data_IF_278508970649
#
_entry.id   IF_278508970649
#
_cell.length_a   1.000
_cell.length_b   1.000
_cell.length_c   1.000
_cell.angle_alpha   90.00
_cell.angle_beta   90.00
_cell.angle_gamma   90.00
#
_symmetry.space_group_name_H-M   'P 1'
#
loop_
_entity.id
_entity.type
_entity.pdbx_description
1 polymer ?
#
# COMPACT_ATOMS: atom_id res chain seq x y z
N UNK A 1 -12.46 12.49 -0.03
CA UNK A 1 -13.09 11.84 -0.78
C UNK A 1 -12.18 10.08 0.46
N UNK A 2 -13.29 9.39 0.87
CA UNK A 2 -12.50 7.84 1.49
C UNK A 2 -11.75 7.30 0.68
N UNK A 3 -10.33 6.75 1.19
CA UNK A 3 -9.58 5.15 0.78
C UNK A 3 -10.42 4.36 1.57
N UNK A 4 -10.70 3.47 0.09
CA UNK A 4 -11.16 2.18 0.83
C UNK A 4 -9.80 1.17 0.06
N UNK A 5 -9.48 0.25 1.23
CA UNK A 5 -8.03 -0.89 0.10
C UNK A 5 -9.41 -2.43 0.89
N UNK A 6 -9.27 -3.24 0.35
CA UNK A 6 -9.29 -4.55 -0.05
C UNK A 6 -7.99 -5.47 -0.07
N UNK A 7 -8.22 -6.30 -0.07
CA UNK A 7 -7.43 -7.72 -0.29
C UNK A 7 -7.86 -9.18 -0.03
N UNK A 8 -7.88 -9.32 -1.52
CA UNK A 8 -8.99 -10.59 -1.74
C UNK A 8 -9.90 -10.47 -2.63
N UNK A 9 -10.00 -9.01 -3.77
CA UNK A 9 -11.30 -8.49 -4.33
C UNK A 9 -11.94 -10.00 -4.90
N UNK A 10 -11.42 -11.08 -5.42
CA UNK A 10 -12.21 -11.99 -6.67
C UNK A 10 -12.62 -12.83 -5.31
N UNK A 11 -12.41 -13.26 -4.18
CA UNK A 11 -13.01 -13.82 -3.02
C UNK A 11 -14.23 -13.09 -2.47
N UNK A 12 -13.80 -11.99 -2.24
CA UNK A 12 -15.20 -10.76 -1.75
C UNK A 12 -16.19 -11.08 -2.54
N UNK A 13 -16.22 -11.01 -4.04
CA UNK A 13 -17.00 -10.99 -5.36
C UNK A 13 -17.68 -12.25 -5.51
N UNK A 14 -17.46 -13.27 -5.23
CA UNK A 14 -17.24 -14.51 -5.91
C UNK A 14 -18.92 -15.07 -5.88
N UNK A 15 -19.73 -14.78 -4.56
CA UNK A 15 -21.03 -14.93 -4.34
C UNK A 15 -21.57 -13.47 -4.08
N UNK A 16 -21.20 -12.63 -4.23
CA UNK A 16 -21.83 -11.31 -3.63
C UNK A 16 -22.10 -10.89 -4.80
N UNK A 17 -21.44 -10.44 -5.94
CA UNK A 17 -21.56 -9.10 -7.36
C UNK A 17 -20.96 -10.42 -8.33
N UNK A 18 -21.69 -11.24 -9.36
CA UNK A 18 -20.90 -11.38 -10.22
C UNK A 18 -20.25 -10.50 -11.56
N UNK A 19 -21.10 -9.37 -11.47
CA UNK A 19 -20.41 -8.42 -12.47
C UNK A 19 -18.94 -7.52 -12.08
N UNK A 20 -18.82 -7.71 -10.76
CA UNK A 20 -17.64 -7.42 -10.04
C UNK A 20 -16.71 -8.29 -9.92
N UNK A 21 -16.85 -9.46 -9.97
CA UNK A 21 -16.20 -10.94 -10.18
C UNK A 21 -15.74 -10.86 -11.65
N UNK A 22 -16.74 -10.86 -12.55
CA UNK A 22 -15.93 -11.38 -14.15
C UNK A 22 -15.02 -9.56 -14.32
N UNK A 23 -15.45 -8.32 -13.63
CA UNK A 23 -14.77 -7.41 -13.84
C UNK A 23 -12.96 -7.34 -13.74
N UNK A 24 -13.44 -7.93 -12.07
CA UNK A 24 -11.84 -8.08 -11.85
C UNK A 24 -11.47 -9.42 -12.07
N UNK A 25 -12.11 -10.42 -12.39
CA UNK A 25 -11.16 -11.42 -13.21
C UNK A 25 -10.83 -11.14 -14.52
N UNK A 26 -11.22 -9.85 -15.40
CA UNK A 26 -10.50 -9.48 -16.34
C UNK A 26 -9.29 -8.71 -15.97
N UNK A 27 -9.49 -7.80 -15.03
CA UNK A 27 -8.54 -7.11 -14.46
C UNK A 27 -7.27 -7.46 -14.40
N UNK A 28 -7.78 -8.60 -13.38
CA UNK A 28 -6.14 -9.86 -13.00
C UNK A 28 -5.42 -10.57 -14.29
N UNK A 29 -6.36 -10.50 -15.26
CA UNK A 29 -5.37 -11.19 -16.45
C UNK A 29 -4.58 -9.94 -17.03
N UNK A 30 -5.47 -8.64 -17.00
CA UNK A 30 -4.61 -7.64 -17.78
C UNK A 30 -2.80 -7.35 -16.88
N UNK A 31 -3.01 -6.98 -15.90
CA UNK A 31 -2.75 -7.28 -14.51
C UNK A 31 -1.05 -8.46 -14.50
N UNK A 32 -1.25 -9.60 -15.14
CA UNK A 32 -0.74 -10.76 -15.32
C UNK A 32 0.12 -10.74 -16.75
N UNK A 33 -0.26 -10.09 -17.97
CA UNK A 33 0.24 -9.57 -18.88
C UNK A 33 1.04 -8.96 -18.82
N UNK A 34 1.08 -7.42 -17.80
CA UNK A 34 1.93 -6.62 -17.63
C UNK A 34 2.92 -6.73 -17.26
N UNK A 35 2.86 -8.10 -15.40
CA UNK A 35 3.78 -9.00 -15.37
C UNK A 35 4.68 -9.64 -16.18
N UNK A 36 3.85 -10.69 -17.13
CA UNK A 36 5.25 -11.70 -17.75
C UNK A 36 5.39 -10.32 -18.90
N UNK A 37 5.32 -9.50 -19.34
CA UNK A 37 5.80 -8.57 -20.51
C UNK A 37 6.97 -8.12 -19.31
N UNK A 38 7.25 -7.76 -18.45
CA UNK A 38 8.38 -7.38 -17.34
C UNK A 38 9.03 -8.64 -17.02
N UNK A 39 8.87 -9.35 -17.28
CA UNK A 39 9.69 -11.00 -17.07
C UNK A 39 9.63 -11.34 -15.76
N UNK A 40 8.47 -10.83 -14.89
CA UNK A 40 8.14 -11.31 -14.12
C UNK A 40 7.22 -12.29 -14.21
N UNK A 41 6.96 -13.40 -13.19
CA UNK A 41 6.14 -14.59 -13.14
C UNK A 41 4.63 -13.91 -12.44
N UNK A 42 3.60 -14.45 -13.24
CA UNK A 42 2.24 -13.91 -13.30
C UNK A 42 1.78 -14.64 -12.06
N UNK A 43 0.46 -14.37 -11.13
CA UNK A 43 -0.13 -14.57 -10.14
C UNK A 43 -1.38 -14.84 -10.51
N UNK A 44 -2.44 -16.08 -9.68
CA UNK A 44 -3.53 -16.37 -10.04
C UNK A 44 -3.95 -15.78 -8.33
N UNK A 45 -4.92 -14.96 -8.47
CA UNK A 45 -5.99 -13.67 -7.89
C UNK A 45 -6.92 -15.04 -7.21
N UNK A 46 -6.68 -15.06 -6.02
CA UNK A 46 -7.54 -16.21 -5.24
C UNK A 46 -9.00 -16.43 -4.88
N UNK A 47 -9.53 -16.83 -5.88
CA UNK A 47 -11.42 -16.74 -6.23
C UNK A 47 -11.74 -17.62 -4.45
N UNK A 48 -11.18 -18.07 -3.92
CA UNK A 48 -11.59 -18.63 -2.45
C UNK A 48 -10.37 -18.54 -1.25
N UNK A 49 -10.47 -17.66 0.10
CA UNK A 49 -9.32 -17.31 0.87
C UNK A 49 -10.21 -17.65 2.18
N UNK A 50 -9.13 -18.63 3.03
CA UNK A 50 -9.21 -19.05 4.28
C UNK A 50 -9.25 -17.89 4.85
N UNK A 51 -10.07 -17.78 5.67
CA UNK A 51 -10.25 -16.47 6.42
C UNK A 51 -11.23 -15.09 5.52
N UNK A 52 -11.57 -15.08 4.74
CA UNK A 52 -12.13 -14.28 3.89
C UNK A 52 -11.51 -13.14 3.14
N UNK A 53 -11.84 -12.16 2.90
CA UNK A 53 -11.15 -11.28 2.36
C UNK A 53 -11.33 -10.16 3.11
N UNK A 54 -10.17 -9.10 3.66
CA UNK A 54 -9.73 -8.21 4.34
C UNK A 54 -10.26 -6.93 3.24
N UNK A 55 -10.90 -5.84 4.75
CA UNK A 55 -11.58 -4.45 4.20
C UNK A 55 -10.88 -3.38 4.83
N UNK A 56 -9.95 -2.81 4.68
CA UNK A 56 -9.59 -1.14 5.62
C UNK A 56 -10.06 0.01 4.59
N UNK A 57 -9.53 1.08 5.85
CA UNK A 57 -9.92 2.32 5.34
C UNK A 57 -10.81 3.35 5.94
N UNK A 58 -11.34 3.78 5.42
CA UNK A 58 -12.41 4.87 5.65
C UNK A 58 -11.84 6.35 6.02
N UNK A 59 -10.29 6.31 5.67
CA UNK A 59 -10.15 7.43 6.08
C UNK A 59 -9.96 8.49 4.83
N UNK A 60 -9.19 9.98 4.83
CA UNK A 60 -9.14 10.71 3.50
C UNK A 60 -7.81 10.23 2.81
N UNK A 61 -8.25 10.12 1.31
CA UNK A 61 -7.08 9.46 0.50
C UNK A 61 -5.34 10.70 0.52
N UNK A 62 -6.06 12.13 0.72
CA UNK A 62 -4.82 12.48 1.36
C UNK A 62 -4.12 12.24 2.62
N UNK A 63 -4.70 11.47 3.47
CA UNK A 63 -3.37 11.01 4.33
C UNK A 63 -2.19 10.02 3.97
N UNK A 64 -2.98 9.65 2.64
CA UNK A 64 -1.66 9.00 2.28
C UNK A 64 -0.36 9.72 1.91
N UNK A 65 -0.43 10.82 1.45
CA UNK A 65 0.54 11.77 1.22
C UNK A 65 1.49 11.84 2.56
N UNK A 66 0.98 11.88 3.90
CA UNK A 66 1.67 12.50 4.74
C UNK A 66 2.38 10.95 5.17
N UNK A 67 2.00 9.94 5.17
CA UNK A 67 3.10 8.85 5.30
C UNK A 67 3.98 8.83 4.04
N UNK A 68 3.79 9.03 2.76
CA UNK A 68 4.73 9.33 1.92
C UNK A 68 5.80 10.10 1.78
N UNK A 69 5.67 11.25 2.67
CA UNK A 69 6.53 12.64 3.05
C UNK A 69 7.38 11.72 4.47
N UNK A 70 7.19 11.14 5.04
CA UNK A 70 7.66 10.58 6.24
C UNK A 70 8.18 9.47 5.96
N UNK A 71 8.01 8.75 5.09
CA UNK A 71 8.73 7.95 3.87
C UNK A 71 10.20 8.48 3.64
N UNK A 72 9.93 9.45 2.60
CA UNK A 72 11.22 10.29 1.85
C UNK A 72 11.95 10.74 2.63
N UNK A 73 11.75 11.77 3.74
CA UNK A 73 12.31 12.03 4.81
C UNK A 73 13.45 10.71 5.32
N UNK A 74 12.57 9.77 5.77
CA UNK A 74 13.73 8.54 6.50
C UNK A 74 14.56 8.37 5.86
N UNK A 75 14.58 8.29 4.35
CA UNK A 75 15.23 7.75 3.25
C UNK A 75 16.48 8.62 2.37
N UNK A 76 16.17 9.92 2.61
CA UNK A 76 16.83 11.18 2.11
C UNK A 76 17.98 11.56 3.72
N UNK A 77 17.68 10.91 4.95
CA UNK A 77 18.12 11.67 5.99
C UNK A 77 18.56 10.39 6.62
N UNK A 78 19.86 9.78 7.24
CA UNK A 78 19.68 8.50 7.73
C UNK A 78 19.68 9.31 9.52
N UNK A 79 20.15 10.19 9.97
CA UNK A 79 19.67 10.53 11.27
C UNK A 79 18.56 11.69 11.37
N UNK A 80 17.82 10.95 10.71
CA UNK A 80 16.69 12.09 10.91
C UNK A 80 15.95 11.95 11.71
N UNK A 81 15.90 12.75 12.89
CA UNK A 81 14.55 12.68 13.77
C UNK A 81 13.59 13.55 13.66
N UNK A 82 12.11 12.41 13.71
CA UNK A 82 10.51 13.09 13.48
C UNK A 82 10.60 13.87 13.78
N UNK A 83 10.12 15.44 13.44
CA UNK A 83 9.40 16.33 14.18
C UNK A 83 8.22 16.58 13.55
N UNK A 84 6.91 16.70 14.08
CA UNK A 84 6.03 17.14 13.19
C UNK A 84 5.93 18.22 12.34
N UNK A 85 5.50 17.76 10.88
CA UNK A 85 5.26 19.12 10.23
C UNK A 85 4.45 19.83 10.33
N UNK A 86 4.76 21.05 10.01
CA UNK A 86 3.95 22.54 10.05
C UNK A 86 2.21 21.84 9.24
N UNK A 87 1.55 22.19 10.29
CA UNK A 87 -0.42 21.86 9.99
C UNK A 87 -0.42 22.28 8.96
N UNK A 88 0.16 23.65 8.21
CA UNK A 88 0.12 24.33 6.99
C UNK A 88 0.86 23.62 5.87
N UNK A 89 1.61 22.86 6.07
CA UNK A 89 2.38 22.68 4.69
C UNK A 89 1.61 21.34 4.58
N UNK A 90 1.49 21.31 2.75
CA UNK A 90 0.86 20.55 1.82
C UNK A 90 1.88 19.26 2.33
N UNK A 91 1.82 17.78 2.47
CA UNK A 91 2.97 16.87 2.12
C UNK A 91 3.12 16.52 0.67
N UNK A 92 1.81 16.79 -0.26
CA UNK A 92 1.61 16.21 -1.35
C UNK A 92 2.80 17.75 -2.38
N UNK A 93 2.97 18.58 -1.70
CA UNK A 93 3.82 19.44 -2.27
C UNK A 93 5.29 19.31 -2.08
N UNK A 94 5.99 18.83 -0.85
CA UNK A 94 7.05 18.65 -0.93
C UNK A 94 8.26 17.84 -2.08
N UNK A 95 9.25 18.60 -2.28
CA UNK A 95 10.24 18.24 -3.49
C UNK A 95 10.89 16.74 -3.31
N UNK A 96 10.71 16.48 -1.68
CA UNK A 96 11.43 15.55 -1.77
C UNK A 96 10.43 14.00 -2.08
N UNK A 97 9.36 14.45 -2.06
CA UNK A 97 8.60 12.74 -2.87
C UNK A 97 8.71 13.23 -4.66
N UNK A 98 9.32 14.53 -5.03
CA UNK A 98 9.48 14.16 -6.31
C UNK A 98 10.91 13.76 -6.88
N UNK A 99 11.90 13.87 -6.24
CA UNK A 99 13.10 13.22 -6.19
C UNK A 99 13.07 11.56 -5.86
N UNK A 100 12.38 11.84 -5.12
CA UNK A 100 12.11 9.97 -4.67
C UNK A 100 11.23 9.09 -5.95
N UNK A 101 9.98 9.62 -6.24
CA UNK A 101 9.67 9.43 -7.19
C UNK A 101 10.12 9.12 -8.23
N UNK A 102 11.02 10.07 -9.13
CA UNK A 102 11.64 9.40 -9.99
C UNK A 102 12.78 8.54 -10.30
N UNK A 103 13.37 8.13 -9.33
CA UNK A 103 13.82 6.53 -9.03
C UNK A 103 12.80 5.52 -9.25
N UNK A 104 11.27 5.48 -9.55
CA UNK A 104 10.79 4.63 -9.88
C UNK A 104 10.77 3.55 -8.96
N UNK A 105 11.65 3.11 -7.97
CA UNK A 105 11.75 2.07 -7.23
C UNK A 105 10.97 2.14 -5.73
N UNK A 106 10.63 3.17 -5.34
CA UNK A 106 9.55 2.91 -3.83
C UNK A 106 7.93 2.54 -4.60
N UNK A 107 7.29 1.71 -4.48
CA UNK A 107 6.20 1.17 -4.49
C UNK A 107 5.09 2.30 -4.00
N UNK A 108 5.55 2.42 -2.59
CA UNK A 108 4.89 3.54 -1.82
C UNK A 108 4.36 4.73 -2.44
N UNK A 109 5.41 5.26 -2.50
CA UNK A 109 5.66 6.53 -3.24
C UNK A 109 5.03 6.74 -4.23
N UNK A 110 5.45 6.02 -5.16
CA UNK A 110 4.80 6.10 -6.75
C UNK A 110 3.79 5.34 -6.81
N UNK A 111 2.88 4.66 -6.04
CA UNK A 111 1.59 4.20 -6.12
C UNK A 111 0.50 5.53 -6.44
N UNK A 112 -0.40 4.94 -7.42
CA UNK A 112 -1.37 5.86 -7.08
C UNK A 112 -2.24 6.48 -6.08
N UNK A 113 -2.86 7.41 -5.62
CA UNK A 113 -3.37 8.01 -4.33
C UNK A 113 -4.69 7.07 -3.79
N UNK A 114 -5.27 6.70 -4.90
CA UNK A 114 -6.49 6.39 -4.63
C UNK A 114 -7.07 4.84 -5.72
N UNK A 115 -6.32 4.74 -6.32
CA UNK A 115 -6.53 3.62 -7.25
C UNK A 115 -5.45 2.39 -7.53
N UNK A 116 -5.27 1.72 -7.76
CA UNK A 116 -4.60 0.37 -8.31
C UNK A 116 -4.19 -0.80 -7.28
N UNK A 117 -2.84 -1.29 -7.48
CA UNK A 117 -2.85 -2.45 -7.40
C UNK A 117 -1.69 -2.54 -7.12
N UNK A 118 -1.09 -3.36 -5.41
CA UNK A 118 -0.07 -4.32 -4.97
C UNK A 118 -0.44 -5.40 -5.26
N UNK A 119 0.69 -6.33 -6.22
CA UNK A 119 0.26 -7.80 -6.29
C UNK A 119 1.33 -8.87 -5.28
N UNK A 120 0.89 -9.87 -4.61
CA UNK A 120 1.69 -10.46 -4.01
C UNK A 120 2.89 -11.52 -4.78
N UNK A 121 3.70 -10.43 -5.78
CA UNK A 121 4.85 -10.58 -6.60
C UNK A 121 5.70 -10.07 -6.10
N UNK A 122 7.12 -10.95 -5.94
CA UNK A 122 8.73 -10.20 -5.32
C UNK A 122 9.46 -9.19 -6.44
N UNK A 123 9.32 -7.88 -6.50
CA UNK A 123 9.46 -7.63 -7.65
C UNK A 123 10.53 -5.85 -7.12
N UNK A 124 11.18 -5.69 -8.00
CA UNK A 124 12.10 -4.02 -7.51
C UNK A 124 11.11 -3.04 -8.12
N UNK A 125 11.34 -3.41 -9.51
CA UNK A 125 10.87 -1.90 -9.94
C UNK A 125 9.40 -2.43 -10.50
N UNK A 126 8.95 -0.76 -10.36
CA UNK A 126 6.91 -1.09 -10.32
C UNK A 126 7.07 -1.23 -11.89
N UNK A 127 5.70 -1.96 -12.47
CA UNK A 127 5.33 -2.15 -13.28
C UNK A 127 4.51 -1.23 -13.84
N UNK A 128 4.44 -0.67 -14.95
CA UNK A 128 3.56 0.60 -15.64
C UNK A 128 2.76 -0.34 -16.54
N UNK A 129 1.25 0.55 -16.53
CA UNK A 129 0.26 0.10 -17.84
C UNK A 129 1.07 0.59 -18.96
N UNK A 130 0.26 0.28 -20.13
CA UNK A 130 0.70 0.77 -21.61
C UNK A 130 -0.85 1.44 -22.17
N UNK A 131 -0.56 1.92 -23.51
CA UNK A 131 -1.68 2.15 -23.62
C UNK A 131 -2.74 0.86 -24.57
N UNK A 132 -2.34 -0.39 -24.40
CA UNK A 132 -2.55 -1.50 -25.25
C UNK A 132 -3.45 -2.03 -23.64
N UNK A 133 -2.71 -2.19 -22.49
CA UNK A 133 -3.03 -2.95 -21.45
C UNK A 133 -3.46 -1.85 -20.33
N UNK A 134 -4.30 -0.91 -20.43
CA UNK A 134 -4.47 0.22 -19.34
C UNK A 134 -4.51 -0.24 -17.71
N UNK A 135 -4.83 0.00 -16.92
CA UNK A 135 -5.63 -0.85 -15.86
C UNK A 135 -5.30 0.59 -14.64
N UNK A 136 -6.35 0.45 -13.42
CA UNK A 136 -6.39 1.70 -13.05
C UNK A 136 -5.32 1.82 -11.70
N UNK A 137 -4.78 3.18 -11.85
CA UNK A 137 -3.69 3.40 -11.34
C UNK A 137 -2.46 3.35 -11.89
N UNK A 138 -2.60 2.99 -13.00
CA UNK A 138 -1.55 3.15 -14.21
C UNK A 138 0.16 2.05 -13.79
N UNK A 139 -0.17 1.77 -12.51
CA UNK A 139 0.83 1.42 -11.93
C UNK A 139 0.28 -0.25 -11.09
N UNK A 140 1.27 -0.75 -11.16
CA UNK A 140 1.61 -2.16 -10.19
C UNK A 140 2.25 -1.77 -9.35
N UNK A 141 2.31 -1.91 -7.66
CA UNK A 141 2.87 -2.01 -7.07
C UNK A 141 3.17 -3.65 -6.32
N UNK A 142 4.60 -4.04 -5.87
CA UNK A 142 4.82 -5.20 -5.14
C UNK A 142 4.12 -5.12 -3.96
N UNK A 143 3.64 -6.28 -3.00
CA UNK A 143 3.21 -6.35 -1.41
C UNK A 143 4.23 -6.47 -0.92
N UNK A 144 5.32 -7.09 -1.36
CA UNK A 144 6.56 -7.56 -0.78
C UNK A 144 7.59 -6.61 -0.63
N UNK A 145 7.24 -5.42 -1.28
CA UNK A 145 8.30 -4.49 -1.45
C UNK A 145 7.68 -3.35 -0.69
N UNK A 146 6.12 -2.89 -0.84
CA UNK A 146 5.57 -2.03 0.14
C UNK A 146 5.70 -2.52 1.75
N UNK A 147 5.81 -3.88 1.59
CA UNK A 147 6.23 -4.06 3.51
C UNK A 147 7.46 -4.24 3.79
N UNK A 148 8.55 -4.20 3.00
CA UNK A 148 9.85 -3.96 3.17
C UNK A 148 9.68 -2.35 3.30
N UNK A 149 8.90 -1.67 2.78
CA UNK A 149 9.34 -0.30 2.76
C UNK A 149 8.59 0.33 4.04
N UNK A 150 7.98 -0.20 4.65
CA UNK A 150 7.04 0.16 6.07
C UNK A 150 7.84 -0.63 6.89
N UNK A 151 8.09 -1.25 6.91
CA UNK A 151 8.95 -2.02 7.70
C UNK A 151 10.26 -1.11 7.98
N UNK A 152 10.68 -0.27 7.27
CA UNK A 152 11.97 0.61 7.33
C UNK A 152 11.29 1.51 8.26
N UNK A 153 10.17 2.21 8.22
CA UNK A 153 9.83 3.58 9.02
C UNK A 153 9.50 2.98 10.08
N UNK A 154 8.97 1.86 10.69
CA UNK A 154 8.07 1.74 11.88
C UNK A 154 8.99 2.64 12.77
N UNK A 155 9.73 2.13 13.61
CA UNK A 155 10.71 2.65 14.46
C UNK A 155 10.87 3.63 14.69
N UNK A 156 10.60 4.47 13.65
CA UNK A 156 10.85 6.48 13.39
C UNK A 156 9.64 7.07 13.26
N UNK A 157 8.32 5.58 13.35
CA UNK A 157 7.10 6.38 13.46
C UNK A 157 6.48 5.42 15.23
N UNK A 158 7.78 5.18 15.80
CA UNK A 158 7.15 4.63 17.10
C UNK A 158 6.37 3.42 17.43
N UNK A 159 6.26 2.83 15.98
CA UNK A 159 5.66 1.34 15.67
C UNK A 159 6.74 0.10 16.09
N UNK A 160 6.32 -0.62 17.18
CA UNK A 160 7.25 -1.78 17.04
C UNK A 160 7.21 -2.82 16.68
N UNK A 161 7.99 -3.64 15.97
CA UNK A 161 7.64 -4.89 15.90
C UNK A 161 7.96 -6.20 16.24
N UNK A 162 7.78 -6.99 16.55
CA UNK A 162 8.64 -8.74 17.17
C UNK A 162 9.41 -9.17 15.51
N UNK A 163 9.87 -10.38 16.03
CA UNK A 163 10.22 -11.40 15.02
C UNK A 163 9.57 -12.00 13.70
N UNK A 164 7.86 -11.76 14.28
CA UNK A 164 7.06 -12.53 12.83
C UNK A 164 6.36 -11.18 12.71
N UNK A 165 6.72 -9.99 12.49
CA UNK A 165 6.01 -8.67 12.11
C UNK A 165 4.67 -8.12 12.99
N UNK A 166 4.71 -8.55 14.39
CA UNK A 166 3.51 -8.61 14.71
C UNK A 166 3.89 -7.41 15.41
N UNK A 167 2.78 -6.26 15.68
CA UNK A 167 2.89 -5.25 16.32
C UNK A 167 2.82 -5.10 18.04
N UNK A 168 4.26 -5.26 18.45
CA UNK A 168 3.91 -5.57 19.70
C UNK A 168 3.34 -4.66 20.80
N UNK A 169 3.60 -3.38 20.31
CA UNK A 169 3.01 -1.68 21.03
C UNK A 169 1.72 -1.11 20.30
N UNK A 170 0.84 -2.08 20.12
CA UNK A 170 -0.56 -1.75 19.25
C UNK A 170 -1.28 -1.23 20.29
N UNK A 171 -1.54 -0.94 21.40
CA UNK A 171 -2.58 -0.26 22.31
C UNK A 171 -1.95 1.01 22.89
N UNK A 172 -0.51 1.48 21.99
CA UNK A 172 0.02 2.76 22.36
C UNK A 172 -0.26 3.34 21.33
N UNK A 173 0.01 2.62 20.00
CA UNK A 173 -0.38 3.58 18.61
C UNK A 173 -1.57 3.70 18.64
N UNK A 174 -3.12 2.39 18.89
CA UNK A 174 -4.08 3.02 18.75
C UNK A 174 -4.46 4.35 19.84
N UNK A 175 -4.05 4.61 20.99
CA UNK A 175 -4.16 5.27 21.65
C UNK A 175 -3.56 6.77 20.97
N UNK A 176 -2.30 6.72 20.53
CA UNK A 176 -1.58 8.01 19.81
C UNK A 176 -2.66 8.45 18.68
N UNK A 177 -3.17 7.34 17.96
CA UNK A 177 -4.10 7.27 17.02
C UNK A 177 -5.58 8.36 16.76
N UNK A 178 -5.65 7.72 17.89
CA UNK A 178 -7.49 8.58 18.44
C UNK A 178 -7.58 9.14 19.37
N UNK A 179 -5.84 9.65 20.01
CA UNK A 179 -5.81 10.83 20.53
C UNK A 179 -5.38 12.32 19.40
N UNK A 180 -4.98 11.86 18.43
CA UNK A 180 -4.42 12.52 17.16
C UNK A 180 -2.78 13.32 17.50
N UNK A 181 -2.91 12.43 18.29
CA UNK A 181 -0.99 12.86 18.90
C UNK A 181 -0.06 13.07 17.14
N UNK A 182 1.31 13.43 17.60
CA UNK A 182 2.08 13.75 16.56
C UNK A 182 2.04 12.35 15.14
N UNK A 183 2.59 12.55 14.33
CA UNK A 183 1.95 11.67 13.40
C UNK A 183 1.00 10.19 13.20
N UNK A 184 -0.06 11.00 13.54
CA UNK A 184 -1.32 10.00 14.07
C UNK A 184 -1.86 9.44 12.30
N UNK A 185 -1.69 10.40 11.53
CA UNK A 185 -2.21 10.26 9.94
C UNK A 185 -1.29 9.04 9.22
N UNK A 186 0.14 9.60 9.88
CA UNK A 186 1.14 8.17 9.05
C UNK A 186 0.78 6.80 9.78
N UNK A 187 0.89 6.62 10.84
CA UNK A 187 0.85 5.50 12.27
C UNK A 187 -0.40 4.71 11.06
N UNK A 188 -1.90 5.98 11.24
CA UNK A 188 -3.47 5.23 11.19
C UNK A 188 -2.90 4.41 9.28
N UNK A 189 -2.11 5.66 8.68
CA UNK A 189 -2.07 4.38 7.32
C UNK A 189 -1.28 3.21 6.93
N UNK A 190 -0.20 3.79 7.83
CA UNK A 190 1.23 2.53 7.83
C UNK A 190 0.22 1.36 8.81
N UNK A 191 -0.41 1.35 9.62
CA UNK A 191 -1.23 0.60 10.23
C UNK A 191 -2.25 -0.18 9.22
N UNK A 192 -2.92 0.64 8.34
CA UNK A 192 -3.90 -0.28 7.52
C UNK A 192 -2.78 -0.95 6.04
N UNK A 193 -2.10 -0.04 5.49
CA UNK A 193 -1.29 -0.70 4.87
C UNK A 193 -0.18 -1.72 5.22
N UNK A 194 0.28 -1.92 6.64
CA UNK A 194 0.92 -2.67 7.22
C UNK A 194 0.11 -4.19 7.17
N UNK A 195 -1.14 -3.69 7.81
CA UNK A 195 -2.15 -5.29 7.60
C UNK A 195 -1.85 -6.18 6.11
N UNK A 196 -2.71 -5.14 5.52
CA UNK A 196 -3.02 -5.07 3.80
C UNK A 196 -1.82 -5.60 3.25
N UNK A 197 -0.60 -5.53 3.20
CA UNK A 197 0.29 -6.54 3.05
C UNK A 197 1.02 -7.41 3.62
N UNK A 198 0.39 -7.40 4.58
CA UNK A 198 0.47 -8.67 5.70
C UNK A 198 -0.50 -9.83 4.91
N UNK A 199 -1.31 -9.87 4.77
CA UNK A 199 -2.38 -10.22 4.63
C UNK A 199 -2.67 -10.89 3.10
N UNK A 200 -2.23 -9.95 2.17
CA UNK A 200 -1.80 -9.87 0.81
C UNK A 200 -0.46 -11.04 0.51
N UNK A 201 0.28 -11.41 1.50
CA UNK A 201 1.45 -12.12 1.12
C UNK A 201 0.95 -13.27 1.54
N UNK A 202 0.29 -13.54 2.59
CA UNK A 202 -0.11 -14.83 3.27
C UNK A 202 -1.19 -15.39 2.69
N UNK A 203 -2.32 -14.74 1.74
CA UNK A 203 -3.18 -15.55 1.79
C UNK A 203 -2.82 -15.33 -0.51
N UNK A 204 -1.42 -14.86 -0.92
CA UNK A 204 -1.29 -14.49 -2.43
C UNK A 204 -2.65 -13.84 -2.83
N UNK A 205 -3.13 -12.66 -2.40
CA UNK A 205 -3.93 -11.90 -2.88
C UNK A 205 -4.03 -10.90 -2.96
N UNK A 206 -4.33 -10.07 -4.13
CA UNK A 206 -3.79 -8.50 -3.99
C UNK A 206 -4.52 -7.65 -3.03
N UNK A 207 -4.19 -6.26 -3.03
CA UNK A 207 -4.19 -5.12 -2.51
C UNK A 207 -4.96 -4.37 -3.49
N UNK A 208 -6.03 -4.21 -3.52
CA UNK A 208 -6.95 -2.88 -4.75
C UNK A 208 -7.24 -1.64 -3.57
N UNK A 209 -6.95 -0.67 -4.18
CA UNK A 209 -7.45 0.74 -3.33
C UNK A 209 -8.98 1.44 -4.05
N UNK A 210 -9.97 1.69 -3.88
CA UNK A 210 -10.77 1.92 -4.38
C UNK A 210 -11.34 3.74 -3.71
#
# INVERSE_FOLDING_TARGET
MGLYITSGALASFKEMDEEAFKHYSSVFKDVNKLLELNGLTPYEEPAELEGGSLELGGFSYDFIHHLRRFYAYCAEYEDWTPIPFSPNSKPSEDSIIDDHASDLTCHLICHSDCTGFYVPVDFIDIVFDNDEIPIDGAMIGSSYALFKELKFIANKLNIQLDEDDTIVNIEAVNKSINAEEDFWKEKLVWCELFKAAKHSIHNKAAIVFH
#
